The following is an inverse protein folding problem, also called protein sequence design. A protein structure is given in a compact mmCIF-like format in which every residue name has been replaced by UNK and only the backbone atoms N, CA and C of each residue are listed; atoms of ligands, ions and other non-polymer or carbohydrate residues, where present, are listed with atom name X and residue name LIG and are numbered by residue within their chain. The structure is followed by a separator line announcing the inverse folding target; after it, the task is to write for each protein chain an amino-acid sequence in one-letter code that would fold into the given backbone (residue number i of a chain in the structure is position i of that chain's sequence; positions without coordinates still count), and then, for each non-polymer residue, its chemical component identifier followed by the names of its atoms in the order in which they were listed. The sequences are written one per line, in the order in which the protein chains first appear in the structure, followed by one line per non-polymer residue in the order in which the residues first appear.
data_IF_012061971797
#
_entry.id   IF_012061971797
#
_cell.length_a   1.000
_cell.length_b   1.000
_cell.length_c   1.000
_cell.angle_alpha   90.00
_cell.angle_beta   90.00
_cell.angle_gamma   90.00
#
_symmetry.space_group_name_H-M   'P 1'
#
loop_
_entity.id
_entity.type
_entity.pdbx_description
1 polymer ?
#
# COMPACT_ATOMS: atom_id res chain seq x y z
N UNK A 1 -15.84 1.35 0.59
CA UNK A 1 -14.67 2.09 1.53
C UNK A 1 -15.01 3.58 1.41
N UNK A 2 -15.53 4.01 1.15
CA UNK A 2 -15.99 5.69 1.08
C UNK A 2 -15.37 6.96 1.92
N UNK A 3 -14.55 6.15 3.03
CA UNK A 3 -14.16 7.09 3.87
C UNK A 3 -12.48 6.89 4.15
N UNK A 4 -11.78 6.18 2.71
CA UNK A 4 -10.40 6.02 2.63
C UNK A 4 -10.14 6.47 1.78
N UNK A 5 -9.01 7.46 1.74
CA UNK A 5 -8.14 7.67 0.44
C UNK A 5 -7.01 6.68 -0.03
N UNK A 6 -6.91 6.73 -0.57
CA UNK A 6 -5.13 5.37 -0.73
C UNK A 6 -4.21 6.36 -1.93
N UNK A 7 -3.25 6.09 -1.23
CA UNK A 7 -2.02 6.64 -1.32
C UNK A 7 -0.67 5.41 -1.98
N UNK A 8 -1.05 4.42 -3.04
CA UNK A 8 0.40 3.58 -3.77
C UNK A 8 1.00 4.55 -4.02
N UNK A 9 2.45 3.15 -3.78
CA UNK A 9 3.51 3.14 -4.79
C UNK A 9 4.95 3.05 -4.30
N UNK A 10 5.64 2.73 -5.46
CA UNK A 10 7.28 1.86 -4.84
C UNK A 10 7.74 2.47 -3.78
N UNK A 11 8.58 1.39 -2.82
CA UNK A 11 9.61 2.17 -1.78
C UNK A 11 10.19 3.23 -2.12
N UNK A 12 10.83 4.19 -1.27
CA UNK A 12 11.76 5.62 -1.04
C UNK A 12 10.98 6.99 -2.50
N UNK A 13 9.72 6.02 -2.95
CA UNK A 13 8.93 7.33 -3.95
C UNK A 13 8.57 8.70 -3.20
N UNK A 14 8.74 8.94 -1.56
CA UNK A 14 8.21 9.90 -1.52
C UNK A 14 6.94 10.17 -0.36
N UNK A 15 6.07 8.97 -0.82
CA UNK A 15 4.73 9.17 -0.37
C UNK A 15 4.60 8.77 1.07
N UNK A 16 5.17 8.16 2.01
CA UNK A 16 4.96 8.88 3.61
C UNK A 16 5.07 10.40 3.91
N UNK A 17 6.50 10.67 3.18
CA UNK A 17 6.66 12.23 3.56
C UNK A 17 5.30 13.03 3.44
N UNK A 18 4.68 12.88 1.97
CA UNK A 18 3.52 13.62 1.44
C UNK A 18 2.52 12.94 2.15
N UNK A 19 2.09 11.83 2.88
CA UNK A 19 0.72 11.38 3.40
C UNK A 19 0.63 12.04 4.57
N UNK A 20 1.77 12.18 5.41
CA UNK A 20 2.38 12.76 6.91
C UNK A 20 2.03 14.32 6.52
N UNK A 21 2.25 15.06 5.31
CA UNK A 21 1.57 16.61 5.26
C UNK A 21 0.27 16.33 5.03
N UNK A 22 0.13 15.51 4.04
CA UNK A 22 -1.65 15.82 4.07
C UNK A 22 -2.53 15.15 5.16
N UNK A 23 -2.39 14.41 5.52
CA UNK A 23 -2.84 13.94 7.14
C UNK A 23 -2.82 15.28 7.64
N UNK A 24 -1.89 15.44 8.16
CA UNK A 24 -1.39 16.74 9.10
C UNK A 24 -2.58 18.20 8.64
N UNK A 25 -2.44 18.38 7.52
CA UNK A 25 -3.06 19.59 6.60
C UNK A 25 -4.61 19.45 6.35
N UNK A 26 -5.55 18.08 6.37
CA UNK A 26 -6.24 18.36 6.04
C UNK A 26 -7.24 17.23 7.30
N UNK A 27 -6.73 17.34 8.28
CA UNK A 27 -7.11 16.64 9.76
C UNK A 27 -7.57 15.14 9.39
N UNK A 28 -6.70 14.07 8.38
CA UNK A 28 -7.01 12.72 8.24
C UNK A 28 -6.21 11.69 9.39
N UNK A 29 -7.17 10.73 9.04
CA UNK A 29 -6.09 9.25 10.09
C UNK A 29 -5.51 9.13 9.26
N UNK A 30 -3.62 9.13 9.43
CA UNK A 30 -2.83 8.56 8.50
C UNK A 30 -3.01 6.75 8.82
N UNK A 31 -2.78 5.79 7.92
CA UNK A 31 -2.75 4.45 8.26
C UNK A 31 -1.90 4.09 6.77
N UNK A 32 -0.79 3.69 7.98
CA UNK A 32 0.35 3.28 6.96
C UNK A 32 0.85 1.47 7.28
N UNK A 33 1.24 1.10 5.91
CA UNK A 33 0.96 -0.30 5.82
C UNK A 33 2.08 -1.14 6.59
N UNK A 34 2.79 -0.14 6.75
CA UNK A 34 4.23 -1.14 7.27
C UNK A 34 4.19 -0.71 8.29
N UNK A 35 3.53 0.53 8.92
CA UNK A 35 3.43 0.22 10.72
C UNK A 35 2.61 -1.14 11.29
N UNK A 36 1.97 -1.52 10.10
CA UNK A 36 1.00 -3.25 10.75
C UNK A 36 2.07 -4.10 9.72
N UNK A 37 3.03 -4.33 9.55
CA UNK A 37 3.61 -5.17 9.11
C UNK A 37 3.69 -6.61 9.89
N UNK A 38 4.18 -6.31 11.25
CA UNK A 38 4.63 -7.43 12.18
C UNK A 38 3.11 -8.03 12.62
N UNK A 39 2.19 -7.26 12.91
CA UNK A 39 0.57 -7.03 13.05
C UNK A 39 0.35 -8.33 12.41
N UNK A 40 0.24 -8.46 11.00
CA UNK A 40 -0.59 -8.74 10.03
C UNK A 40 0.26 -9.93 9.65
N UNK A 41 1.72 -10.05 9.85
CA UNK A 41 2.32 -11.46 10.08
C UNK A 41 2.02 -12.47 11.04
N UNK A 42 1.99 -12.06 12.46
CA UNK A 42 1.60 -12.70 13.04
C UNK A 42 -0.01 -13.05 12.56
N UNK A 43 -0.99 -12.43 12.27
CA UNK A 43 -2.88 -12.87 12.20
C UNK A 43 -2.18 -13.39 11.46
N UNK A 44 -1.82 -13.36 9.67
CA UNK A 44 -1.82 -14.68 9.24
C UNK A 44 -1.02 -15.70 9.53
N UNK A 45 -0.30 -16.10 10.80
CA UNK A 45 0.80 -16.89 10.79
C UNK A 45 1.71 -17.76 9.67
N UNK A 46 2.11 -16.55 9.77
CA UNK A 46 3.43 -16.27 8.96
C UNK A 46 4.76 -17.31 9.42
N UNK A 47 5.36 -17.98 8.48
CA UNK A 47 6.79 -18.53 9.49
C UNK A 47 7.57 -17.65 10.21
N UNK A 48 8.70 -17.95 10.62
CA UNK A 48 9.63 -17.06 10.90
C UNK A 48 10.35 -16.23 9.49
N UNK A 49 11.13 -15.36 9.95
CA UNK A 49 11.77 -14.83 8.94
C UNK A 49 13.22 -15.70 8.62
N UNK A 50 13.87 -16.04 7.51
CA UNK A 50 15.10 -16.62 7.40
C UNK A 50 15.71 -15.32 7.55
N UNK A 51 17.29 -15.91 7.37
CA UNK A 51 18.17 -14.47 7.30
C UNK A 51 18.45 -13.67 6.18
N UNK A 52 18.50 -12.53 6.46
CA UNK A 52 18.43 -11.36 5.63
C UNK A 52 19.09 -11.27 4.02
N UNK A 53 20.19 -12.22 4.18
CA UNK A 53 21.00 -12.57 3.56
C UNK A 53 20.76 -13.32 2.09
N UNK A 54 19.76 -14.96 2.60
CA UNK A 54 19.18 -15.39 1.95
C UNK A 54 18.13 -15.01 1.41
N UNK A 55 17.37 -14.01 2.37
CA UNK A 55 15.82 -13.05 1.53
C UNK A 55 16.09 -12.09 0.77
N UNK A 56 17.47 -11.71 0.60
CA UNK A 56 17.57 -10.04 0.18
C UNK A 56 18.75 -10.01 -0.68
N UNK A 57 19.88 -10.87 -0.99
CA UNK A 57 20.95 -10.98 -1.28
C UNK A 57 21.15 -11.86 -2.68
N UNK A 58 20.08 -13.33 -1.76
CA UNK A 58 20.43 -14.46 -2.52
C UNK A 58 18.95 -14.40 -3.88
N UNK A 59 17.69 -14.13 -2.91
CA UNK A 59 16.97 -14.15 -4.01
C UNK A 59 17.09 -13.50 -5.26
N UNK A 60 16.57 -13.89 -6.31
CA UNK A 60 16.89 -12.83 -7.89
C UNK A 60 15.74 -11.75 -7.65
N UNK A 61 16.09 -10.52 -8.09
CA UNK A 61 15.04 -10.04 -8.34
C UNK A 61 13.35 -10.07 -8.63
N UNK A 62 13.19 -10.52 -9.61
CA UNK A 62 12.16 -10.94 -10.59
C UNK A 62 11.24 -11.74 -9.36
N UNK A 63 11.89 -12.62 -8.72
CA UNK A 63 11.44 -13.70 -7.58
C UNK A 63 10.78 -12.58 -6.73
N UNK A 64 11.91 -11.54 -5.97
CA UNK A 64 11.42 -10.53 -5.05
C UNK A 64 10.30 -9.98 -5.27
N UNK A 65 10.56 -9.44 -6.48
CA UNK A 65 9.28 -8.18 -7.13
C UNK A 65 8.26 -9.43 -6.92
N UNK A 66 7.37 -10.75 -7.82
CA UNK A 66 6.78 -11.88 -7.54
C UNK A 66 6.36 -12.17 -5.96
N UNK A 67 7.12 -12.66 -4.98
CA UNK A 67 7.02 -12.32 -3.89
C UNK A 67 6.59 -10.93 -2.92
N UNK A 68 6.59 -10.25 -3.45
CA UNK A 68 5.93 -8.72 -3.20
C UNK A 68 4.79 -8.80 -3.45
N UNK A 69 4.03 -9.30 -4.89
CA UNK A 69 2.99 -9.04 -5.27
C UNK A 69 2.16 -9.86 -4.30
N UNK A 70 2.87 -10.78 -4.68
CA UNK A 70 1.91 -12.31 -3.75
C UNK A 70 1.52 -12.01 -2.06
N UNK A 71 2.28 -11.24 -1.47
CA UNK A 71 2.38 -10.87 0.21
C UNK A 71 1.52 -9.72 -0.19
N UNK A 72 1.42 -9.05 -1.12
CA UNK A 72 0.35 -7.64 -1.19
C UNK A 72 -1.18 -8.43 -1.15
N UNK A 73 -1.20 -9.49 -1.97
CA UNK A 73 -2.65 -9.97 -2.07
C UNK A 73 -3.33 -10.75 -0.84
N UNK A 74 -1.78 -11.54 0.34
CA UNK A 74 -1.75 -11.59 1.04
C UNK A 74 -2.54 -11.14 2.44
N UNK A 75 -2.08 -9.75 1.86
CA UNK A 75 -2.01 -8.86 3.79
C UNK A 75 -3.37 -8.06 3.59
N UNK A 76 -3.73 -7.74 1.88
CA UNK A 76 -5.06 -6.89 1.35
C UNK A 76 -6.48 -7.00 2.70
N UNK A 77 -6.63 -8.35 2.80
CA UNK A 77 -7.93 -8.64 3.60
C UNK A 77 -7.39 -8.03 5.24
N UNK A 78 -6.12 -8.02 5.45
CA UNK A 78 -5.85 -7.86 6.96
C UNK A 78 -6.05 -6.24 6.75
N UNK A 79 -5.48 -5.32 6.02
CA UNK A 79 -5.67 -3.86 5.83
C UNK A 79 -7.11 -3.64 5.61
N UNK A 80 -8.08 -4.12 4.82
CA UNK A 80 -9.36 -4.13 5.05
C UNK A 80 -10.02 -4.15 6.14
N UNK A 81 -9.90 -5.47 6.75
CA UNK A 81 -10.64 -4.84 7.99
C UNK A 81 -10.10 -4.03 8.92
N UNK A 82 -8.67 -3.67 9.36
CA UNK A 82 -8.23 -2.55 10.07
C UNK A 82 -9.01 -1.37 9.49
N UNK A 83 -8.80 -0.93 7.97
CA UNK A 83 -9.60 0.48 7.79
C UNK A 83 -11.13 -0.21 7.82
N UNK A 84 -11.80 -1.21 8.11
CA UNK A 84 -13.08 -1.30 8.20
C UNK A 84 -13.31 -0.80 9.87
N UNK A 85 -12.56 -1.45 10.52
CA UNK A 85 -12.21 -0.95 12.22
C UNK A 85 -12.54 0.80 12.34
N UNK A 86 -11.96 1.67 11.66
CA UNK A 86 -12.24 2.91 11.82
C UNK A 86 -13.11 3.65 11.11
N UNK A 87 -14.50 2.64 10.69
CA UNK A 87 -15.66 3.38 9.88
C UNK A 87 -16.26 3.80 10.62
N UNK A 88 -17.09 4.86 10.65
CA UNK A 88 -17.85 6.42 11.19
C UNK A 88 -16.86 6.95 12.04
N UNK A 89 -15.56 7.04 11.57
CA UNK A 89 -14.68 8.33 12.27
C UNK A 89 -14.21 9.19 11.19
N UNK A 90 -13.36 10.05 11.32
CA UNK A 90 -12.60 10.91 10.66
C UNK A 90 -12.23 10.09 9.17
N UNK A 91 -11.73 10.89 8.20
CA UNK A 91 -11.35 10.29 6.93
C UNK A 91 -10.00 9.91 6.98
N UNK A 92 -9.67 8.56 6.21
CA UNK A 92 -8.53 7.84 6.84
C UNK A 92 -7.56 7.89 5.21
N UNK A 93 -6.39 8.37 5.40
CA UNK A 93 -5.91 8.47 4.70
C UNK A 93 -4.40 6.51 4.27
N UNK A 94 -4.82 6.27 3.50
CA UNK A 94 -4.10 4.55 3.26
C UNK A 94 -3.09 5.22 2.79
N UNK A 95 -1.43 5.16 3.46
CA UNK A 95 -0.42 4.98 1.97
C UNK A 95 0.53 3.87 2.22
N UNK A 96 1.06 3.26 1.76
CA UNK A 96 1.78 2.09 1.27
C UNK A 96 2.34 1.11 -0.08
N UNK A 97 3.50 0.46 -0.33
CA UNK A 97 3.73 0.12 -1.31
C UNK A 97 3.33 -0.88 -1.38
N UNK A 98 2.18 -1.70 -0.33
CA UNK A 98 1.49 -3.03 -0.85
C UNK A 98 -0.08 -2.79 -1.35
N UNK A 99 -0.25 -0.89 -1.46
CA UNK A 99 -1.37 -0.44 -2.21
C UNK A 99 -1.40 -0.36 -3.15
N UNK A 100 -1.28 -1.50 -4.20
CA UNK A 100 -1.28 -1.53 -5.77
C UNK A 100 -2.63 -1.52 -6.32
N UNK A 101 -2.51 -0.60 -6.90
CA UNK A 101 -3.60 -0.39 -7.62
C UNK A 101 -4.79 -1.23 -8.67
N UNK A 102 -4.46 -2.52 -8.90
CA UNK A 102 -5.44 -3.56 -9.14
C UNK A 102 -5.81 -4.34 -7.81
N UNK A 103 -5.02 -4.09 -6.82
CA UNK A 103 -5.61 -4.92 -5.71
C UNK A 103 -7.14 -3.77 -4.44
N UNK A 104 -6.38 -2.35 -4.82
CA UNK A 104 -7.52 -1.89 -4.46
C UNK A 104 -8.62 -1.05 -5.11
N UNK A 105 -8.81 -1.27 -6.31
CA UNK A 105 -9.65 -0.52 -6.67
C UNK A 105 -11.17 -1.27 -7.08
N UNK A 106 -11.01 -2.64 -6.90
CA UNK A 106 -12.08 -3.32 -6.99
C UNK A 106 -12.82 -3.06 -5.18
N UNK A 107 -11.55 -3.31 -4.06
CA UNK A 107 -12.06 -2.71 -3.07
C UNK A 107 -12.70 -1.23 -2.84
N UNK A 108 -12.56 -0.68 -3.43
CA UNK A 108 -12.78 0.97 -3.36
C UNK A 108 -14.14 0.67 -4.04
N UNK A 109 -15.21 1.09 -3.69
CA UNK A 109 -16.24 0.77 -4.84
C UNK A 109 -16.55 2.44 -5.15
N UNK A 110 -15.90 3.33 -4.66
CA UNK A 110 -15.54 4.57 -5.66
C UNK A 110 -14.70 4.67 -6.80
N UNK A 111 -13.80 3.46 -7.16
CA UNK A 111 -12.96 3.87 -8.10
C UNK A 111 -13.84 3.25 -8.96
N UNK A 112 -14.72 3.78 -9.99
CA UNK A 112 -14.72 3.78 -10.69
C UNK A 112 -13.70 3.53 -12.10
N UNK A 113 -14.33 3.08 -13.11
CA UNK A 113 -12.72 2.99 -14.17
C UNK A 113 -13.05 4.27 -14.86
N UNK A 114 -13.81 5.28 -14.38
CA UNK A 114 -14.21 6.40 -15.66
C UNK A 114 -13.59 8.03 -14.51
N UNK A 115 -12.07 8.03 -14.99
CA UNK A 115 -11.96 9.68 -15.27
C UNK A 115 -11.86 10.21 -14.01
N UNK A 116 -12.51 10.07 -12.71
CA UNK A 116 -12.53 11.08 -11.97
C UNK A 116 -12.13 10.39 -10.00
N UNK A 117 -12.49 9.31 -9.77
CA UNK A 117 -11.92 8.97 -8.37
C UNK A 117 -10.59 9.27 -8.19
N UNK A 118 -10.44 10.06 -7.26
CA UNK A 118 -8.76 11.08 -6.53
C UNK A 118 -8.00 9.55 -6.33
N UNK A 119 -7.45 9.13 -7.54
CA UNK A 119 -5.71 8.91 -7.64
C UNK A 119 -4.93 9.65 -7.43
N UNK A 120 -3.93 9.90 -6.73
CA UNK A 120 -3.03 10.78 -6.67
C UNK A 120 -1.78 9.77 -6.66
N UNK A 121 -1.61 8.36 -7.96
CA UNK A 121 -0.33 7.92 -7.97
C UNK A 121 0.82 8.94 -9.02
N UNK A 122 1.64 8.81 -7.64
CA UNK A 122 3.30 9.57 -7.65
C UNK A 122 4.00 8.00 -8.06
N UNK A 123 4.10 8.50 -9.68
CA UNK A 123 4.63 7.36 -10.25
C UNK A 123 6.20 8.12 -10.88
N UNK A 124 7.41 8.05 -10.89
CA UNK A 124 8.09 9.09 -11.51
C UNK A 124 8.12 8.25 -12.97
N UNK A 125 8.13 9.22 -13.61
CA UNK A 125 8.00 9.44 -15.06
C UNK A 125 8.86 7.85 -15.45
N UNK A 126 8.85 7.29 -16.69
CA UNK A 126 9.69 6.42 -17.41
C UNK A 126 10.37 7.61 -18.66
N UNK A 127 12.04 7.33 -18.20
CA UNK A 127 12.36 7.78 -18.95
C UNK A 127 12.21 7.69 -20.46
N UNK A 128 11.77 8.86 -21.24
CA UNK A 128 11.24 8.67 -22.66
C UNK A 128 12.82 7.77 -23.13
N UNK A 129 13.36 6.49 -23.55
CA UNK A 129 14.33 6.69 -24.91
C UNK A 129 13.86 6.92 -25.99
N UNK A 130 14.28 8.43 -25.95
CA UNK A 130 14.50 8.96 -27.42
C UNK A 130 15.72 7.99 -27.91
N UNK A 131 15.49 7.47 -29.40
CA UNK A 131 16.77 6.81 -30.12
C UNK A 131 16.70 8.03 -31.40
#
# INVERSE_FOLDING_TARGET
MDHVIWLGGGCGSGKSSIARELAHRLDLVLYATDAHTWEHWRRRGAPELGSGDDRWLRTPPEELASQFVGGSHEVLPLILEDLDALRGGPLVLAEGPQLLPELVAPADRTARPTGSGRWTTVWPATPSSTR
#
